data_IF_655366067757
#
_entry.id   IF_655366067757
#
_cell.length_a   1.000
_cell.length_b   1.000
_cell.length_c   1.000
_cell.angle_alpha   90.00
_cell.angle_beta   90.00
_cell.angle_gamma   90.00
#
_symmetry.space_group_name_H-M   'P 1'
#
loop_
_entity.id
_entity.type
_entity.pdbx_description
1 polymer ?
#
# COMPACT_ATOMS: atom_id res chain seq x y z
N UNK A 1 2.40 54.77 -31.34
CA UNK A 1 2.08 53.72 -30.74
C UNK A 1 2.97 52.64 -30.13
N UNK A 2 4.21 53.48 -29.66
CA UNK A 2 5.74 52.63 -29.52
C UNK A 2 5.07 53.13 -27.62
N UNK A 3 4.60 54.24 -27.33
CA UNK A 3 4.36 54.16 -25.82
C UNK A 3 3.71 53.12 -25.04
N UNK A 4 2.99 52.77 -25.55
CA UNK A 4 1.70 51.51 -24.55
C UNK A 4 2.49 50.50 -24.44
N UNK A 5 3.70 50.08 -25.25
CA UNK A 5 4.20 48.35 -25.15
C UNK A 5 5.25 48.93 -23.76
N UNK A 6 5.45 50.08 -23.98
CA UNK A 6 6.67 49.83 -22.46
C UNK A 6 6.06 50.47 -21.12
N UNK A 7 4.62 50.71 -20.84
CA UNK A 7 3.73 50.60 -19.52
C UNK A 7 3.22 49.06 -19.54
N UNK A 8 3.02 48.89 -20.33
CA UNK A 8 2.64 47.15 -20.17
C UNK A 8 3.85 46.63 -19.92
N UNK A 9 4.94 46.26 -20.28
CA UNK A 9 6.18 45.92 -19.86
C UNK A 9 6.58 46.11 -17.83
N UNK A 10 6.28 47.66 -18.11
CA UNK A 10 6.63 48.13 -17.25
C UNK A 10 5.51 48.04 -15.96
N UNK A 11 4.55 47.52 -15.73
CA UNK A 11 3.09 46.86 -15.78
C UNK A 11 3.27 45.25 -14.68
N UNK A 12 3.58 44.98 -15.73
CA UNK A 12 4.22 43.61 -15.79
C UNK A 12 5.01 43.05 -14.94
N UNK A 13 6.24 43.98 -14.98
CA UNK A 13 7.50 43.66 -14.03
C UNK A 13 7.20 44.11 -12.56
N UNK A 14 6.55 45.63 -12.10
CA UNK A 14 5.94 45.81 -11.29
C UNK A 14 5.04 44.78 -10.47
N UNK A 15 4.11 44.16 -11.44
CA UNK A 15 2.93 43.08 -10.82
C UNK A 15 4.41 41.38 -10.32
N UNK A 16 4.94 41.33 -10.84
CA UNK A 16 6.04 40.54 -10.81
C UNK A 16 6.77 40.79 -9.40
N UNK A 17 7.40 42.04 -9.85
CA UNK A 17 8.61 42.45 -8.22
C UNK A 17 7.14 42.22 -7.05
N UNK A 18 6.18 42.62 -7.12
CA UNK A 18 5.21 43.07 -6.13
C UNK A 18 4.76 41.55 -5.51
N UNK A 19 4.64 40.72 -6.61
CA UNK A 19 4.59 39.25 -5.93
C UNK A 19 6.04 38.55 -5.49
N UNK A 20 7.19 39.20 -5.58
CA UNK A 20 8.06 38.47 -4.89
C UNK A 20 8.39 39.02 -3.72
N UNK A 21 7.05 39.77 -3.19
CA UNK A 21 7.08 40.44 -1.71
C UNK A 21 5.96 40.40 -1.18
N UNK A 22 5.19 39.77 -1.41
CA UNK A 22 4.07 38.65 -0.81
C UNK A 22 4.17 37.81 0.18
N UNK A 23 4.89 37.96 1.53
CA UNK A 23 4.79 37.33 2.56
C UNK A 23 3.67 36.41 2.47
N UNK A 24 4.17 35.28 1.54
CA UNK A 24 2.94 34.18 2.00
C UNK A 24 2.99 33.85 3.21
N UNK A 25 2.48 33.76 3.66
CA UNK A 25 1.66 33.91 5.40
C UNK A 25 0.97 31.85 4.97
N UNK A 26 2.06 31.14 5.35
CA UNK A 26 1.50 30.04 5.41
C UNK A 26 0.64 29.43 6.44
N UNK A 27 -0.79 29.50 5.81
CA UNK A 27 -1.81 29.24 7.05
C UNK A 27 -1.87 27.43 7.31
N UNK A 28 -1.42 27.12 8.80
CA UNK A 28 -1.19 25.78 9.50
C UNK A 28 -2.60 24.86 8.68
N UNK A 29 -2.49 24.01 8.34
CA UNK A 29 -3.48 22.84 8.34
C UNK A 29 -3.71 21.35 9.20
N UNK A 30 -5.42 21.70 9.61
CA UNK A 30 -5.38 20.51 10.23
C UNK A 30 -5.90 19.28 9.23
N UNK A 31 -5.71 18.24 9.43
CA UNK A 31 -6.39 17.72 8.48
C UNK A 31 -7.08 16.09 9.35
N UNK A 32 -8.71 15.92 8.49
CA UNK A 32 -9.53 15.56 9.27
C UNK A 32 -9.83 14.58 8.25
N UNK A 33 -9.43 12.93 8.41
CA UNK A 33 -9.93 12.23 7.31
C UNK A 33 -11.14 11.06 7.45
N UNK A 34 -11.58 11.24 6.55
CA UNK A 34 -12.96 10.01 6.30
C UNK A 34 -12.86 9.17 6.87
N UNK A 35 -13.96 8.38 6.48
CA UNK A 35 -14.34 6.85 7.15
C UNK A 35 -13.21 6.03 6.55
N UNK A 36 -12.46 5.03 7.21
CA UNK A 36 -11.51 3.97 7.37
C UNK A 36 -9.99 4.59 6.93
N UNK A 37 -9.56 6.43 6.74
CA UNK A 37 -8.93 7.31 6.59
C UNK A 37 -7.62 7.13 7.41
N UNK A 38 -7.77 6.93 8.46
CA UNK A 38 -6.30 6.90 9.08
C UNK A 38 -6.32 5.17 9.98
N UNK A 39 -5.02 5.02 10.56
CA UNK A 39 -4.59 3.49 10.92
C UNK A 39 -5.42 3.50 11.94
N UNK A 40 -5.69 1.93 13.00
CA UNK A 40 -6.10 1.43 14.08
C UNK A 40 -5.24 0.51 14.47
N UNK A 41 -5.11 0.16 16.01
CA UNK A 41 -3.90 -0.22 16.34
C UNK A 41 -4.74 -0.92 17.29
N UNK A 42 -4.82 -2.08 18.01
CA UNK A 42 -5.40 -2.91 18.64
C UNK A 42 -4.44 -3.83 20.08
N UNK A 43 -4.76 -4.17 20.93
CA UNK A 43 -4.57 -4.98 22.04
C UNK A 43 -5.03 -5.88 22.75
N UNK A 44 -4.87 -7.28 22.50
CA UNK A 44 -6.16 -8.29 23.00
C UNK A 44 -5.47 -9.05 24.49
N UNK A 45 -6.50 -9.16 24.97
CA UNK A 45 -6.45 -9.79 26.22
C UNK A 45 -7.48 -10.39 26.72
N UNK A 46 -7.86 -11.38 25.49
CA UNK A 46 -9.19 -12.25 25.90
C UNK A 46 -9.14 -13.78 26.60
N UNK A 47 -10.37 -13.69 27.36
CA UNK A 47 -10.63 -14.52 28.41
C UNK A 47 -11.84 -15.27 27.46
N UNK A 48 -12.89 -14.63 26.60
CA UNK A 48 -13.96 -15.34 25.97
C UNK A 48 -13.67 -16.38 24.70
N UNK A 49 -15.03 -17.07 24.01
CA UNK A 49 -13.87 -17.98 22.65
C UNK A 49 -14.26 -16.71 21.55
N UNK A 50 -13.33 -16.67 20.33
CA UNK A 50 -12.82 -16.24 19.25
C UNK A 50 -13.57 -17.39 18.06
N UNK A 51 -13.88 -16.91 17.05
CA UNK A 51 -15.01 -17.30 15.83
C UNK A 51 -13.77 -18.67 15.45
N UNK A 52 -12.68 -19.19 15.35
CA UNK A 52 -12.05 -19.93 15.25
C UNK A 52 -10.65 -19.88 16.38
N UNK A 53 -10.00 -21.21 16.08
CA UNK A 53 -9.43 -21.38 17.10
C UNK A 53 -8.11 -21.05 16.37
N UNK A 54 -7.45 -20.57 15.43
CA UNK A 54 -6.27 -19.70 14.88
C UNK A 54 -6.22 -18.68 15.71
N UNK A 55 -7.67 -17.80 15.46
CA UNK A 55 -7.69 -16.55 16.27
C UNK A 55 -6.78 -16.21 17.58
N UNK A 56 -5.89 -15.20 17.19
CA UNK A 56 -5.04 -15.00 18.47
C UNK A 56 -6.32 -14.70 19.75
N UNK A 57 -5.87 -14.61 20.95
CA UNK A 57 -6.69 -14.17 22.00
C UNK A 57 -5.76 -13.30 22.58
N UNK A 58 -4.21 -13.29 22.93
CA UNK A 58 -3.39 -12.77 23.23
C UNK A 58 -2.84 -11.98 22.41
N UNK A 59 -1.96 -10.42 22.35
CA UNK A 59 -1.68 -9.80 21.61
C UNK A 59 -0.73 -8.44 22.10
N UNK A 60 -0.17 -8.02 22.32
CA UNK A 60 0.67 -6.47 22.40
C UNK A 60 0.05 -5.96 21.15
N UNK A 61 0.07 -4.69 21.54
CA UNK A 61 -0.13 -3.72 20.54
C UNK A 61 -0.11 -3.76 18.76
N UNK A 62 -0.55 -4.33 18.04
CA UNK A 62 -0.64 -4.58 16.97
C UNK A 62 -1.21 -3.71 15.82
N UNK A 63 -1.23 -3.03 14.41
CA UNK A 63 -2.09 -2.69 13.33
C UNK A 63 -3.27 -3.78 13.01
N UNK A 64 -4.24 -3.44 13.42
CA UNK A 64 -5.49 -3.91 13.00
C UNK A 64 -6.22 -3.43 11.83
N UNK A 65 -5.72 -1.87 11.58
CA UNK A 65 -6.10 -1.39 9.98
C UNK A 65 -5.35 -0.49 10.03
N UNK A 66 -4.66 -0.62 9.03
CA UNK A 66 -5.08 -1.38 7.57
C UNK A 66 -4.17 -2.40 7.27
N UNK A 67 -4.60 -3.51 7.42
CA UNK A 67 -3.34 -4.93 7.75
C UNK A 67 -3.91 -6.09 6.62
N UNK A 68 -3.44 -5.82 5.04
CA UNK A 68 -3.98 -6.63 4.21
C UNK A 68 -4.21 -8.21 4.50
N UNK A 69 -3.12 -8.41 5.37
CA UNK A 69 -2.87 -9.86 5.71
C UNK A 69 -4.34 -10.10 6.39
N UNK A 70 -4.66 -9.24 7.21
CA UNK A 70 -5.89 -9.77 8.61
C UNK A 70 -6.75 -9.74 7.16
N UNK A 71 -7.34 -9.39 6.06
CA UNK A 71 -8.15 -9.32 5.35
C UNK A 71 -8.30 -10.62 4.10
N UNK A 72 -7.34 -11.50 4.63
CA UNK A 72 -7.48 -12.86 4.24
C UNK A 72 -8.83 -13.62 4.40
N UNK A 73 -9.05 -14.42 3.17
CA UNK A 73 -10.39 -15.13 3.72
C UNK A 73 -10.36 -16.31 4.46
N UNK A 74 -9.44 -17.19 4.85
CA UNK A 74 -9.07 -17.43 6.27
C UNK A 74 -9.04 -17.12 7.44
N UNK A 75 -9.10 -15.78 8.23
CA UNK A 75 -8.43 -14.82 8.75
C UNK A 75 -9.67 -13.47 9.21
N UNK A 76 -10.31 -13.24 8.09
CA UNK A 76 -10.96 -11.86 7.73
C UNK A 76 -12.11 -12.10 9.39
N UNK A 77 -12.65 -13.42 9.55
CA UNK A 77 -13.59 -14.09 10.60
C UNK A 77 -12.56 -13.32 12.23
N UNK A 78 -11.53 -12.97 12.21
CA UNK A 78 -10.53 -12.81 13.25
C UNK A 78 -10.84 -10.62 13.03
N UNK A 79 -10.36 -10.85 11.64
CA UNK A 79 -10.02 -9.13 12.02
C UNK A 79 -11.41 -8.35 12.55
N UNK A 80 -12.81 -9.18 11.73
CA UNK A 80 -14.10 -8.52 11.80
C UNK A 80 -14.13 -9.15 13.35
N UNK A 81 -14.10 -9.79 14.06
CA UNK A 81 -14.25 -10.19 15.55
C UNK A 81 -13.79 -8.94 16.44
N UNK A 82 -12.71 -8.45 15.85
CA UNK A 82 -11.64 -7.77 16.81
C UNK A 82 -11.73 -6.12 16.32
N UNK A 83 -12.49 -5.71 15.38
CA UNK A 83 -12.80 -4.80 14.58
C UNK A 83 -14.43 -4.57 14.91
N UNK A 84 -15.39 -5.15 15.32
CA UNK A 84 -16.65 -4.91 15.15
C UNK A 84 -16.77 -4.14 16.94
N UNK A 85 -17.78 -3.50 17.04
CA UNK A 85 -18.70 -2.93 17.86
C UNK A 85 -19.61 -3.73 18.86
N UNK A 86 -20.32 -3.42 20.47
CA UNK A 86 -21.46 -3.98 20.96
C UNK A 86 -21.43 -2.90 21.11
N UNK A 87 -23.05 -2.66 20.64
CA UNK A 87 -24.34 -1.78 21.24
C UNK A 87 -25.65 -1.81 22.49
N UNK A 88 -24.95 -0.93 23.46
CA UNK A 88 -25.74 -1.03 24.62
C UNK A 88 -27.68 -0.21 24.32
N UNK A 89 -27.96 -0.88 24.21
CA UNK A 89 -29.67 -0.23 24.08
C UNK A 89 -29.94 0.60 24.98
N UNK A 90 -29.63 0.84 26.54
CA UNK A 90 -30.01 1.33 27.59
C UNK A 90 -28.69 2.59 27.66
N UNK A 91 -27.81 2.13 27.23
CA UNK A 91 -26.81 3.70 27.35
C UNK A 91 -26.59 4.52 25.95
N UNK A 92 -27.17 3.73 25.08
CA UNK A 92 -27.19 4.45 23.20
C UNK A 92 -26.06 4.67 23.34
N UNK A 93 -24.76 3.95 23.43
CA UNK A 93 -23.15 4.00 23.45
C UNK A 93 -22.93 2.37 22.84
N UNK A 94 -21.68 2.48 22.13
CA UNK A 94 -21.01 1.26 21.74
C UNK A 94 -20.13 1.11 22.46
N UNK A 95 -19.35 -0.16 23.03
CA UNK A 95 -18.09 -0.75 23.48
C UNK A 95 -17.47 -1.93 22.54
N UNK A 96 -15.74 -1.51 22.62
CA UNK A 96 -15.27 -2.49 22.10
C UNK A 96 -15.37 -3.83 22.90
N UNK A 97 -15.47 -5.08 22.34
CA UNK A 97 -15.52 -6.05 23.28
C UNK A 97 -14.29 -6.21 24.51
N UNK A 98 -14.89 -7.10 25.27
CA UNK A 98 -14.21 -7.40 26.70
C UNK A 98 -12.90 -7.93 26.20
N UNK A 99 -11.74 -7.33 26.57
CA UNK A 99 -10.67 -7.98 26.35
C UNK A 99 -10.11 -7.29 24.81
N UNK A 100 -10.23 -6.19 24.45
CA UNK A 100 -9.73 -5.51 22.85
C UNK A 100 -9.54 -4.28 23.42
N UNK A 101 -8.89 -3.69 23.63
CA UNK A 101 -8.12 -2.37 23.57
C UNK A 101 -8.19 -1.63 22.10
N UNK A 102 -8.75 -0.33 22.09
CA UNK A 102 -8.23 -0.40 20.87
C UNK A 102 -7.69 0.98 20.51
N UNK A 103 -6.61 2.06 20.12
CA UNK A 103 -5.61 3.09 20.10
C UNK A 103 -5.75 3.49 18.53
N UNK A 104 -6.25 5.23 18.64
CA UNK A 104 -6.24 5.72 17.33
C UNK A 104 -4.67 6.17 17.20
N UNK A 105 -3.59 5.96 16.75
CA UNK A 105 -2.51 6.43 16.12
C UNK A 105 -1.99 7.36 15.90
N UNK A 106 -1.29 8.47 16.04
CA UNK A 106 -0.78 9.60 15.03
C UNK A 106 -1.19 11.07 14.78
N UNK A 107 -2.56 11.34 16.36
CA UNK A 107 -2.64 12.13 16.63
C UNK A 107 -2.11 13.53 16.44
N UNK A 108 -2.26 14.31 15.88
CA UNK A 108 -1.35 15.72 15.51
C UNK A 108 -0.50 15.51 14.62
N UNK A 109 0.42 14.10 14.36
CA UNK A 109 0.90 13.77 13.28
C UNK A 109 0.33 13.72 11.74
N UNK A 110 1.25 13.70 10.93
CA UNK A 110 0.74 13.18 9.62
C UNK A 110 0.50 11.43 8.74
N UNK A 111 1.64 10.78 9.60
CA UNK A 111 2.14 9.80 9.17
C UNK A 111 0.73 8.58 9.16
N UNK A 112 -0.06 8.36 9.84
CA UNK A 112 -0.99 7.40 10.18
C UNK A 112 -2.35 8.12 8.82
N UNK A 113 -1.99 9.40 8.91
CA UNK A 113 -3.49 9.42 7.75
C UNK A 113 -2.93 9.67 5.97
N UNK A 114 -1.45 9.59 6.21
CA UNK A 114 -0.70 9.71 4.57
C UNK A 114 -1.10 8.42 4.04
N UNK A 115 -0.56 7.25 4.86
CA UNK A 115 -0.90 5.80 4.37
C UNK A 115 -1.55 5.18 5.69
N UNK A 116 -2.98 4.89 5.18
CA UNK A 116 -4.05 3.71 6.50
C UNK A 116 -3.14 2.25 6.42
N UNK A 117 -2.22 2.12 6.04
CA UNK A 117 -1.60 0.84 6.19
C UNK A 117 0.15 1.29 6.83
N UNK A 118 0.97 1.08 7.32
CA UNK A 118 2.15 1.44 7.67
C UNK A 118 3.29 0.54 7.13
N UNK A 119 3.43 -0.49 6.39
CA UNK A 119 4.35 -0.39 5.50
C UNK A 119 4.18 0.64 4.13
N UNK A 120 3.34 1.64 4.42
CA UNK A 120 3.35 2.79 3.40
C UNK A 120 3.16 2.34 1.73
N UNK A 121 2.83 0.84 1.26
CA UNK A 121 2.43 1.19 0.20
C UNK A 121 1.25 1.44 -0.98
N UNK A 122 1.93 1.94 -2.18
CA UNK A 122 1.08 3.22 -2.93
C UNK A 122 -0.43 2.86 -2.86
N UNK A 123 -0.79 1.49 -2.75
CA UNK A 123 -2.16 0.81 -2.36
C UNK A 123 -2.86 2.03 -1.24
N UNK A 124 -2.22 2.00 -0.26
CA UNK A 124 -2.48 2.48 1.01
C UNK A 124 -2.58 4.01 0.91
N UNK A 125 -1.87 4.70 0.23
CA UNK A 125 -2.08 6.06 0.15
C UNK A 125 -3.36 6.53 -0.21
N UNK A 126 -3.14 7.94 0.82
CA UNK A 126 -4.39 8.75 0.86
C UNK A 126 -4.26 9.75 1.21
N UNK A 127 -3.65 10.62 2.33
CA UNK A 127 -3.23 12.30 1.84
C UNK A 127 -1.99 12.33 1.44
N UNK A 128 -0.80 11.54 1.74
CA UNK A 128 0.11 11.32 1.23
C UNK A 128 0.68 12.19 0.10
N UNK A 129 -0.31 12.40 -1.31
CA UNK A 129 0.38 12.63 -2.17
C UNK A 129 0.17 14.59 -1.97
N UNK A 130 -1.10 14.63 -1.30
CA UNK A 130 -1.47 15.89 -1.18
C UNK A 130 -0.48 16.38 0.13
N UNK A 131 0.03 15.90 0.99
CA UNK A 131 1.02 16.36 2.74
C UNK A 131 2.71 16.71 1.80
N UNK A 132 2.53 15.24 0.86
CA UNK A 132 3.99 15.68 0.09
C UNK A 132 4.05 17.74 -0.76
N UNK A 133 2.79 17.17 -1.22
CA UNK A 133 2.72 18.53 -2.54
C UNK A 133 3.20 20.20 -1.24
N UNK A 134 2.61 19.63 0.12
CA UNK A 134 2.36 20.87 0.93
C UNK A 134 3.96 21.32 1.46
N UNK A 135 4.73 19.97 1.52
CA UNK A 135 5.32 19.87 2.08
C UNK A 135 6.73 20.42 1.12
N UNK A 136 6.50 20.24 -0.51
CA UNK A 136 7.47 20.60 -1.36
C UNK A 136 7.25 22.23 -1.51
N UNK A 137 5.62 22.96 -1.00
CA UNK A 137 5.60 24.69 -0.74
C UNK A 137 5.55 25.02 0.76
N UNK A 138 6.89 24.48 1.32
CA UNK A 138 7.98 24.78 2.41
C UNK A 138 7.03 24.65 3.93
N UNK A 139 5.77 23.92 3.82
CA UNK A 139 5.06 23.12 4.54
C UNK A 139 5.86 21.62 5.76
N UNK A 140 5.97 22.06 6.96
CA UNK A 140 6.37 20.93 8.04
C UNK A 140 5.37 20.47 8.62
N UNK A 141 5.68 18.68 8.48
CA UNK A 141 4.66 18.21 9.21
C UNK A 141 5.26 18.00 10.73
N UNK A 142 3.83 17.98 11.60
CA UNK A 142 4.24 17.87 13.02
C UNK A 142 4.19 19.60 13.56
N UNK A 143 4.25 20.50 12.73
CA UNK A 143 4.23 22.18 13.20
C UNK A 143 3.34 22.68 12.42
N UNK A 144 3.07 22.81 11.44
CA UNK A 144 1.82 23.25 10.55
C UNK A 144 1.42 22.76 9.39
N UNK A 145 1.74 21.26 9.19
CA UNK A 145 0.92 20.21 8.96
C UNK A 145 0.26 18.86 9.97
N UNK A 146 -0.35 18.88 10.50
CA UNK A 146 -1.17 18.05 11.83
C UNK A 146 -2.30 17.41 10.75
N UNK A 147 -2.37 16.02 11.44
CA UNK A 147 -3.44 15.22 11.44
C UNK A 147 -4.25 14.97 12.92
N UNK A 148 -5.43 14.69 12.37
CA UNK A 148 -6.53 14.90 13.25
C UNK A 148 -7.26 13.17 13.47
N UNK A 149 -6.71 12.54 13.15
CA UNK A 149 -7.81 10.60 13.27
C UNK A 149 -8.35 10.56 14.66
N UNK A 150 -9.23 9.72 14.13
CA UNK A 150 -10.09 9.41 15.27
C UNK A 150 -10.56 7.55 14.66
N UNK A 151 -11.57 6.89 15.60
CA UNK A 151 -12.14 6.20 15.66
C UNK A 151 -13.49 6.60 15.06
N UNK A 152 -13.10 5.74 13.22
CA UNK A 152 -13.95 6.09 12.31
C UNK A 152 -15.32 4.70 12.92
N UNK A 153 -15.22 3.99 13.58
CA UNK A 153 -15.92 3.33 13.78
C UNK A 153 -17.41 3.64 14.67
N UNK A 154 -17.40 4.58 15.17
CA UNK A 154 -17.87 5.51 16.24
C UNK A 154 -18.84 6.45 15.96
N UNK A 155 -20.08 6.78 16.42
CA UNK A 155 -20.84 7.99 16.22
C UNK A 155 -20.18 9.52 16.87
N UNK A 156 -20.55 10.14 15.80
CA UNK A 156 -19.93 11.69 16.86
C UNK A 156 -20.07 11.82 18.41
N UNK A 157 -21.47 11.37 18.72
CA UNK A 157 -22.22 11.59 19.98
C UNK A 157 -20.90 10.95 20.75
N UNK A 158 -19.85 9.94 20.30
CA UNK A 158 -19.35 9.22 21.45
C UNK A 158 -17.75 9.44 21.39
N UNK A 159 -17.66 10.93 20.79
CA UNK A 159 -16.30 11.10 20.32
C UNK A 159 -15.35 12.54 21.46
N UNK A 160 -16.27 12.49 22.92
CA UNK A 160 -15.80 13.51 23.61
C UNK A 160 -14.24 13.99 23.82
N UNK A 161 -13.45 12.91 23.83
CA UNK A 161 -11.81 12.68 23.91
C UNK A 161 -11.19 13.31 22.82
N UNK A 162 -11.78 12.80 21.41
CA UNK A 162 -11.62 13.41 20.23
C UNK A 162 -11.94 15.18 20.18
N UNK A 163 -12.62 15.38 20.44
CA UNK A 163 -13.23 16.78 20.24
C UNK A 163 -12.15 17.57 21.21
N UNK A 164 -12.12 16.97 22.56
CA UNK A 164 -11.04 17.83 23.36
C UNK A 164 -9.64 17.51 22.85
N UNK A 165 -9.09 16.96 22.11
CA UNK A 165 -7.83 16.29 21.82
C UNK A 165 -8.02 17.60 20.44
N UNK A 166 -9.06 17.78 19.72
CA UNK A 166 -9.28 18.63 18.49
C UNK A 166 -8.92 20.31 19.17
N UNK A 167 -9.51 20.39 20.28
CA UNK A 167 -9.43 21.90 20.36
C UNK A 167 -8.24 22.20 20.81
N UNK A 168 -7.45 21.39 21.87
CA UNK A 168 -5.98 20.95 21.81
C UNK A 168 -5.38 21.17 20.88
N UNK A 169 -5.26 20.71 20.09
CA UNK A 169 -4.66 20.46 18.63
C UNK A 169 -4.36 21.85 17.77
N UNK A 170 -5.82 22.47 18.15
CA UNK A 170 -6.17 24.23 17.10
C UNK A 170 -4.96 24.62 18.11
N UNK A 171 -4.90 24.81 19.04
CA UNK A 171 -4.82 25.75 20.37
C UNK A 171 -2.89 25.49 20.23
N UNK A 172 -2.25 24.17 20.05
CA UNK A 172 -1.00 24.31 19.70
C UNK A 172 -0.65 24.69 18.24
N UNK A 173 -1.30 24.13 17.36
CA UNK A 173 -0.93 24.87 16.05
C UNK A 173 -0.46 25.89 16.03
N UNK A 174 -2.34 26.80 16.37
CA UNK A 174 -2.16 28.54 16.32
C UNK A 174 -0.77 28.66 16.64
N UNK A 175 -0.40 28.54 18.30
CA UNK A 175 0.22 29.33 19.01
C UNK A 175 1.92 28.33 17.96
N UNK A 176 2.09 27.38 17.71
CA UNK A 176 3.13 26.74 17.24
C UNK A 176 3.52 27.89 15.73
N UNK A 177 2.52 28.18 15.08
CA UNK A 177 2.81 28.87 13.90
C UNK A 177 2.69 30.45 13.93
N UNK A 178 3.13 31.18 15.29
CA UNK A 178 3.28 32.30 15.34
C UNK A 178 1.64 33.21 15.35
N UNK A 179 1.08 32.49 16.24
CA UNK A 179 -0.70 33.22 16.01
C UNK A 179 -1.46 33.24 15.02
N UNK A 180 -1.14 32.58 13.91
CA UNK A 180 -1.45 32.16 12.87
C UNK A 180 -2.81 30.89 12.82
N UNK A 181 -3.78 31.45 12.54
CA UNK A 181 -5.27 30.82 12.49
C UNK A 181 -5.02 29.72 11.39
N UNK A 182 -5.45 28.88 11.93
CA UNK A 182 -5.25 27.40 11.24
C UNK A 182 -6.87 27.37 10.17
N UNK A 183 -6.33 26.28 9.20
CA UNK A 183 -7.08 25.72 7.82
C UNK A 183 -8.00 24.29 8.32
N UNK A 184 -8.71 23.93 8.09
CA UNK A 184 -9.32 22.26 8.13
C UNK A 184 -9.08 22.15 6.93
N UNK A 185 -8.47 20.99 6.90
CA UNK A 185 -8.71 20.52 5.23
C UNK A 185 -9.55 19.05 5.50
N UNK A 186 -10.55 18.72 4.89
CA UNK A 186 -11.44 17.15 5.87
C UNK A 186 -11.75 16.72 4.24
N UNK A 187 -11.74 15.43 4.33
CA UNK A 187 -12.42 14.33 3.37
C UNK A 187 -13.72 13.62 3.47
N UNK A 188 -14.45 13.34 3.10
CA UNK A 188 -16.00 12.71 3.72
C UNK A 188 -16.16 13.03 4.60
N UNK A 189 -16.81 11.64 5.65
CA UNK A 189 -16.86 11.55 6.79
C UNK A 189 -16.10 12.72 7.95
N UNK A 190 -14.69 13.10 7.85
CA UNK A 190 -14.10 14.14 8.39
C UNK A 190 -14.97 15.94 8.38
N UNK A 191 -15.38 16.10 6.94
CA UNK A 191 -16.32 17.23 6.83
C UNK A 191 -17.62 17.17 8.03
N UNK A 192 -18.59 16.41 8.17
CA UNK A 192 -19.47 16.31 9.06
C UNK A 192 -18.36 16.17 10.96
N UNK A 193 -17.39 15.51 11.25
CA UNK A 193 -16.92 15.84 12.40
C UNK A 193 -16.47 17.26 12.93
N UNK A 194 -15.56 17.71 11.21
CA UNK A 194 -15.30 19.43 11.86
C UNK A 194 -16.17 19.81 11.92
N UNK A 195 -17.42 20.00 11.50
CA UNK A 195 -19.08 20.84 11.69
C UNK A 195 -19.12 20.46 12.51
N UNK A 196 -19.23 19.27 13.01
CA UNK A 196 -20.22 18.93 14.84
C UNK A 196 -19.01 19.53 15.76
N UNK A 197 -18.01 19.60 15.46
CA UNK A 197 -17.16 20.08 16.21
C UNK A 197 -17.39 21.66 16.44
N UNK A 198 -17.03 22.65 15.45
CA UNK A 198 -17.13 24.00 14.83
C UNK A 198 -18.29 24.15 15.24
N UNK A 199 -19.76 23.70 15.26
CA UNK A 199 -20.80 24.20 16.24
C UNK A 199 -21.15 24.01 17.67
N UNK A 200 -20.02 23.57 18.37
CA UNK A 200 -19.81 23.45 20.02
C UNK A 200 -18.61 24.69 20.48
N UNK A 201 -17.98 25.19 19.38
CA UNK A 201 -17.09 26.59 19.56
C UNK A 201 -17.34 27.49 19.55
N UNK A 202 -17.39 28.60 20.36
CA UNK A 202 -17.71 29.98 20.54
C UNK A 202 -17.73 30.85 18.74
N UNK A 203 -18.37 32.05 18.78
CA UNK A 203 -17.46 32.61 17.88
C UNK A 203 -16.80 33.32 17.89
N UNK A 204 -16.43 33.60 19.33
CA UNK A 204 -14.58 34.27 19.47
C UNK A 204 -13.53 33.34 19.39
N UNK A 205 -13.98 32.07 19.74
CA UNK A 205 -13.26 30.66 19.81
C UNK A 205 -12.50 30.90 17.93
N UNK A 206 -13.74 31.29 17.21
CA UNK A 206 -13.75 30.49 15.89
C UNK A 206 -13.16 32.09 15.05
N UNK A 207 -13.06 33.00 15.22
CA UNK A 207 -12.91 34.16 14.88
C UNK A 207 -11.35 33.99 15.40
N UNK A 208 -10.61 33.65 16.67
CA UNK A 208 -9.25 33.26 16.71
C UNK A 208 -8.48 32.68 16.43
N UNK A 209 -9.18 31.37 16.21
CA UNK A 209 -8.23 30.56 15.59
C UNK A 209 -8.61 29.47 14.35
N UNK A 210 -9.98 30.00 13.34
CA UNK A 210 -10.31 29.52 12.83
C UNK A 210 -10.15 29.97 11.05
N UNK A 211 -9.28 30.04 10.13
CA UNK A 211 -9.52 30.93 8.70
C UNK A 211 -10.32 30.33 8.04
N UNK A 212 -10.18 29.28 7.96
CA UNK A 212 -11.16 28.43 6.71
C UNK A 212 -11.42 27.12 6.96
N UNK A 213 -12.34 26.41 6.32
CA UNK A 213 -12.59 25.24 6.10
C UNK A 213 -12.74 24.34 4.59
N UNK A 214 -11.87 23.86 4.38
CA UNK A 214 -11.91 22.92 3.12
C UNK A 214 -12.28 21.55 2.92
N UNK A 215 -13.70 21.52 2.16
CA UNK A 215 -14.34 20.38 2.60
C UNK A 215 -14.26 19.40 1.18
N UNK A 216 -14.00 18.48 1.00
CA UNK A 216 -13.37 16.78 0.08
C UNK A 216 -14.67 16.19 0.13
N UNK A 217 -15.47 16.49 -1.03
CA UNK A 217 -16.38 15.83 -1.05
C UNK A 217 -17.38 14.86 0.41
N UNK A 218 -17.55 16.02 1.78
CA UNK A 218 -18.64 15.84 2.51
C UNK A 218 -19.70 15.24 2.41
N UNK A 219 -20.48 14.34 3.20
CA UNK A 219 -21.91 14.06 2.69
C UNK A 219 -22.73 14.42 3.94
N UNK A 220 -22.70 15.82 3.71
CA UNK A 220 -23.72 16.53 4.63
C UNK A 220 -25.47 15.92 4.74
N UNK A 221 -25.69 15.58 3.90
CA UNK A 221 -27.20 14.91 3.83
C UNK A 221 -27.14 13.33 4.48
N UNK A 222 -26.03 12.61 4.73
CA UNK A 222 -25.85 11.37 3.99
C UNK A 222 -25.18 10.68 2.52
N UNK A 223 -24.98 9.34 2.67
CA UNK A 223 -24.56 8.78 1.21
C UNK A 223 -25.00 8.02 1.07
N UNK A 224 -26.57 7.36 -0.29
CA UNK A 224 -27.09 6.60 -0.42
C UNK A 224 -25.76 4.94 -0.38
N UNK A 225 -24.71 5.16 -0.43
CA UNK A 225 -24.27 4.12 -0.32
C UNK A 225 -23.61 3.10 1.12
N UNK A 226 -24.55 3.71 1.80
CA UNK A 226 -24.83 3.26 3.49
C UNK A 226 -25.80 2.36 3.54
N UNK A 227 -26.96 3.02 2.39
CA UNK A 227 -28.19 1.93 2.09
C UNK A 227 -27.42 0.67 2.17
N UNK A 228 -26.82 0.36 1.00
CA UNK A 228 -26.56 -0.56 0.31
C UNK A 228 -25.54 -1.55 0.81
N UNK A 229 -24.50 -0.58 1.71
CA UNK A 229 -23.54 -1.54 3.08
C UNK A 229 -24.92 -2.08 3.63
N UNK A 230 -25.44 -1.72 4.30
CA UNK A 230 -26.69 -1.93 5.27
C UNK A 230 -27.65 -3.29 4.31
N UNK A 231 -28.02 -3.29 3.65
CA UNK A 231 -28.65 -4.01 2.80
C UNK A 231 -28.58 -5.68 2.61
N UNK A 232 -26.72 -5.07 1.55
CA UNK A 232 -26.70 -6.35 1.11
C UNK A 232 -24.85 -6.67 1.25
N UNK A 233 -24.18 -5.71 2.20
CA UNK A 233 -23.40 -5.82 2.75
C UNK A 233 -22.11 -5.04 1.48
N UNK A 234 -20.94 -4.37 1.46
CA UNK A 234 -20.06 -4.11 0.34
C UNK A 234 -18.70 -4.06 0.64
N UNK A 235 -18.52 -4.75 0.16
CA UNK A 235 -16.81 -5.78 -0.19
C UNK A 235 -15.85 -4.43 -0.27
N UNK A 236 -16.19 -2.87 -0.56
CA UNK A 236 -15.39 -1.94 -0.79
C UNK A 236 -14.41 -1.96 -1.60
N UNK A 237 -14.72 -2.80 -2.34
CA UNK A 237 -13.53 -2.94 -4.00
C UNK A 237 -12.25 -3.74 -3.02
N UNK A 238 -12.06 -4.42 -1.88
CA UNK A 238 -11.12 -4.83 -1.77
C UNK A 238 -11.26 -6.48 -2.20
N UNK A 239 -11.94 -6.88 -2.51
CA UNK A 239 -12.01 -8.14 -2.93
C UNK A 239 -11.49 -8.10 -4.36
N UNK A 240 -11.45 -7.10 -5.30
CA UNK A 240 -11.07 -6.22 -6.59
C UNK A 240 -9.74 -6.43 -6.20
N UNK A 241 -9.18 -5.75 -5.19
CA UNK A 241 -7.71 -5.53 -4.98
C UNK A 241 -6.84 -6.78 -4.78
N UNK A 242 -7.61 -7.65 -3.63
CA UNK A 242 -6.57 -9.05 -3.43
C UNK A 242 -6.98 -9.72 -4.56
N UNK A 243 -7.52 -9.97 -5.37
CA UNK A 243 -7.98 -10.66 -6.52
C UNK A 243 -6.59 -9.96 -7.96
N UNK A 244 -6.62 -8.82 -7.87
CA UNK A 244 -5.45 -7.96 -8.79
C UNK A 244 -4.03 -8.73 -8.48
N UNK A 245 -4.19 -8.49 -6.83
CA UNK A 245 -2.34 -8.50 -6.57
C UNK A 245 -2.06 -10.14 -6.41
N UNK A 246 -3.12 -11.22 -6.29
CA UNK A 246 -2.94 -12.43 -6.08
C UNK A 246 -2.42 -12.34 -7.97
N UNK A 247 -3.48 -11.64 -9.04
CA UNK A 247 -2.87 -11.83 -10.43
C UNK A 247 -1.81 -11.67 -11.01
N UNK A 248 -1.14 -10.05 -10.59
CA UNK A 248 0.02 -9.54 -10.30
C UNK A 248 0.81 -10.24 -9.84
N UNK A 249 0.80 -10.97 -8.61
CA UNK A 249 1.92 -12.03 -8.23
C UNK A 249 2.11 -13.64 -8.88
N UNK A 250 0.90 -13.77 -9.12
CA UNK A 250 1.07 -14.92 -10.56
C UNK A 250 1.79 -14.71 -11.31
N UNK A 251 1.42 -13.75 -12.23
CA UNK A 251 1.91 -13.23 -12.73
C UNK A 251 3.69 -12.61 -13.08
N UNK A 252 3.74 -12.27 -12.15
CA UNK A 252 5.27 -12.35 -11.98
C UNK A 252 6.29 -13.02 -11.45
N UNK A 253 5.68 -14.34 -10.40
CA UNK A 253 6.36 -15.60 -10.56
C UNK A 253 6.56 -16.22 -12.19
N UNK A 254 5.44 -16.56 -12.98
CA UNK A 254 5.64 -17.26 -14.21
C UNK A 254 6.56 -15.83 -14.95
N UNK A 255 6.40 -14.80 -15.28
CA UNK A 255 7.05 -13.78 -15.94
C UNK A 255 8.91 -14.03 -15.32
N UNK A 256 8.82 -13.99 -13.82
CA UNK A 256 10.32 -14.39 -13.37
C UNK A 256 10.59 -15.37 -13.47
N UNK A 257 10.33 -16.55 -13.51
CA UNK A 257 10.41 -18.01 -14.24
C UNK A 257 10.79 -17.93 -15.59
N UNK A 258 9.89 -17.50 -16.70
CA UNK A 258 10.33 -17.43 -17.69
C UNK A 258 12.18 -16.36 -18.21
N UNK A 259 12.02 -15.29 -17.57
CA UNK A 259 13.09 -14.34 -17.75
C UNK A 259 14.10 -15.20 -16.81
N UNK A 260 14.24 -16.09 -15.91
CA UNK A 260 14.94 -16.65 -15.41
C UNK A 260 15.88 -17.89 -16.28
N UNK A 261 14.66 -18.62 -17.19
CA UNK A 261 15.12 -19.11 -18.29
C UNK A 261 15.18 -18.59 -19.69
N UNK A 262 15.16 -17.30 -19.79
CA UNK A 262 15.70 -16.25 -20.74
C UNK A 262 16.92 -15.82 -20.85
N UNK A 263 17.29 -15.24 -19.55
CA UNK A 263 18.69 -14.71 -18.91
C UNK A 263 19.77 -15.86 -19.25
N UNK A 264 19.25 -17.12 -19.18
CA UNK A 264 20.35 -18.49 -19.01
C UNK A 264 20.06 -18.82 -20.63
N UNK A 265 19.95 -18.19 -21.50
CA UNK A 265 20.39 -18.41 -23.16
C UNK A 265 21.57 -19.12 -23.04
N UNK A 266 22.70 -18.77 -22.24
CA UNK A 266 23.83 -19.35 -21.96
C UNK A 266 23.57 -20.59 -20.63
N UNK A 267 23.65 -21.95 -20.71
CA UNK A 267 23.29 -22.90 -20.12
C UNK A 267 24.97 -23.21 -19.80
N UNK A 268 25.42 -22.24 -19.04
CA UNK A 268 26.26 -22.67 -18.29
C UNK A 268 25.87 -23.50 -17.41
N UNK A 269 26.01 -25.11 -16.81
CA UNK A 269 25.56 -25.80 -16.07
C UNK A 269 27.26 -26.03 -15.39
N UNK A 270 27.37 -24.78 -14.47
CA UNK A 270 27.99 -26.00 -13.00
C UNK A 270 27.28 -26.87 -12.36
N UNK A 271 28.05 -27.77 -12.53
CA UNK A 271 27.07 -29.07 -11.96
C UNK A 271 27.95 -29.40 -10.63
N UNK A 272 26.95 -28.68 -9.34
CA UNK A 272 27.63 -29.20 -8.39
C UNK A 272 28.56 -30.57 -8.05
N UNK A 273 29.82 -30.37 -7.90
CA UNK A 273 30.85 -32.12 -7.16
C UNK A 273 29.80 -32.83 -6.50
N UNK A 274 28.75 -34.41 -7.31
CA UNK A 274 28.13 -35.08 -6.91
C UNK A 274 29.71 -35.83 -6.43
N UNK A 275 30.11 -36.19 -5.57
CA UNK A 275 30.59 -36.90 -4.78
C UNK A 275 30.62 -38.82 -5.49
N UNK A 276 30.66 -39.40 -5.55
CA UNK A 276 30.87 -41.07 -5.54
C UNK A 276 30.72 -40.95 -7.21
N UNK A 277 31.36 -41.58 -7.95
CA UNK A 277 31.38 -42.44 -9.08
C UNK A 277 31.43 -42.36 -10.42
N UNK A 278 32.52 -42.37 -11.14
CA UNK A 278 32.84 -43.20 -12.55
C UNK A 278 33.04 -42.02 -13.48
N UNK A 279 33.84 -41.60 -14.50
CA UNK A 279 34.52 -41.22 -15.21
C UNK A 279 35.31 -39.97 -15.09
N UNK A 280 36.93 -39.48 -14.80
CA UNK A 280 37.72 -38.56 -14.24
C UNK A 280 38.07 -38.79 -16.17
N UNK A 281 37.79 -37.51 -16.78
CA UNK A 281 38.80 -36.94 -17.89
C UNK A 281 40.18 -36.88 -17.47
N UNK A 282 41.08 -37.46 -18.57
CA UNK A 282 42.27 -37.24 -18.19
C UNK A 282 43.10 -35.83 -17.90
N UNK A 283 43.46 -35.49 -17.08
CA UNK A 283 44.08 -34.47 -16.37
C UNK A 283 44.30 -33.06 -17.35
N UNK A 284 44.07 -33.29 -18.99
CA UNK A 284 44.36 -32.11 -19.49
C UNK A 284 42.97 -31.34 -19.99
N UNK A 285 41.54 -32.25 -19.44
CA UNK A 285 40.89 -32.09 -20.05
C UNK A 285 39.56 -31.92 -19.15
N UNK A 286 39.63 -31.15 -18.04
CA UNK A 286 38.53 -30.98 -16.88
C UNK A 286 37.22 -30.47 -17.08
N UNK A 287 36.92 -30.86 -18.18
CA UNK A 287 35.27 -30.64 -18.62
C UNK A 287 34.50 -31.33 -19.61
N UNK A 288 33.24 -31.93 -19.02
CA UNK A 288 32.14 -32.94 -20.16
C UNK A 288 31.43 -31.64 -20.98
N UNK A 289 31.69 -32.09 -22.36
CA UNK A 289 30.89 -31.30 -23.01
C UNK A 289 29.87 -31.67 -23.62
N UNK A 290 28.83 -31.14 -24.63
CA UNK A 290 28.14 -31.75 -25.12
C UNK A 290 27.58 -31.00 -26.62
N UNK A 291 27.84 -31.27 -27.83
CA UNK A 291 27.99 -31.22 -29.18
C UNK A 291 26.42 -31.70 -30.16
N UNK A 292 26.15 -30.54 -30.54
CA UNK A 292 24.86 -30.87 -30.85
C UNK A 292 24.61 -30.63 -32.65
N UNK A 293 24.78 -31.30 -33.41
CA UNK A 293 24.62 -31.10 -34.83
C UNK A 293 22.88 -31.96 -35.37
N UNK A 294 23.08 -31.69 -36.63
CA UNK A 294 21.66 -32.15 -37.31
C UNK A 294 21.79 -33.75 -37.63
N UNK A 295 22.91 -33.94 -37.23
CA UNK A 295 23.18 -36.13 -37.58
C UNK A 295 23.15 -36.23 -35.54
N UNK A 296 22.96 -35.43 -35.22
CA UNK A 296 22.93 -35.74 -33.99
C UNK A 296 23.53 -35.30 -32.70
N UNK A 297 23.24 -35.82 -31.21
CA UNK A 297 24.10 -35.16 -30.20
C UNK A 297 25.19 -36.06 -29.67
N UNK A 298 26.54 -35.84 -29.33
CA UNK A 298 27.89 -36.43 -28.77
C UNK A 298 28.01 -36.05 -27.83
N UNK A 299 28.73 -37.05 -26.95
CA UNK A 299 29.11 -36.43 -25.28
C UNK A 299 30.51 -36.67 -25.11
N UNK A 300 31.33 -35.84 -24.58
CA UNK A 300 32.74 -36.39 -24.51
C UNK A 300 33.60 -35.20 -23.56
N UNK A 301 35.18 -35.87 -23.39
CA UNK A 301 35.94 -34.43 -22.26
C UNK A 301 36.66 -33.16 -23.64
N UNK A 302 37.11 -32.86 -23.21
CA UNK A 302 37.40 -31.08 -24.21
C UNK A 302 38.31 -30.19 -23.56
N UNK A 303 39.10 -29.59 -24.10
CA UNK A 303 39.91 -28.55 -23.63
C UNK A 303 39.24 -27.09 -23.81
N UNK A 304 39.55 -26.13 -23.05
CA UNK A 304 39.10 -24.68 -23.46
C UNK A 304 38.83 -23.37 -24.25
N UNK A 305 40.29 -24.05 -25.32
CA UNK A 305 40.56 -23.57 -26.32
C UNK A 305 39.64 -23.88 -27.39
N UNK A 306 39.04 -22.92 -28.05
CA UNK A 306 37.81 -22.37 -28.69
C UNK A 306 39.22 -22.52 -29.86
N UNK A 307 39.70 -23.76 -30.70
CA UNK A 307 40.35 -24.19 -32.11
C UNK A 307 41.05 -25.74 -31.67
N UNK A 308 40.52 -26.60 -31.80
CA UNK A 308 40.58 -27.81 -32.05
C UNK A 308 39.80 -28.92 -33.17
N UNK A 309 40.18 -29.45 -34.74
CA UNK A 309 39.63 -30.09 -35.26
C UNK A 309 39.47 -31.61 -34.31
N UNK A 310 38.56 -32.29 -34.41
CA UNK A 310 38.22 -33.17 -33.58
C UNK A 310 38.57 -34.56 -34.56
N UNK A 311 39.42 -35.41 -34.04
CA UNK A 311 39.72 -36.69 -34.91
C UNK A 311 38.58 -37.74 -34.33
N UNK A 312 37.85 -38.72 -34.95
CA UNK A 312 36.86 -39.47 -34.96
C UNK A 312 36.74 -40.84 -34.20
N UNK A 313 38.05 -40.99 -33.33
CA UNK A 313 37.95 -42.74 -33.89
C UNK A 313 37.96 -43.51 -32.19
N UNK A 314 36.79 -42.88 -31.22
CA UNK A 314 37.07 -43.36 -30.10
C UNK A 314 36.06 -43.00 -29.02
N UNK A 315 34.52 -43.75 -29.36
CA UNK A 315 33.75 -43.37 -28.87
C UNK A 315 33.15 -44.78 -27.81
N UNK A 316 33.04 -45.06 -27.07
CA UNK A 316 32.34 -46.33 -26.31
C UNK A 316 30.92 -45.76 -26.10
N UNK A 317 29.98 -46.32 -26.67
CA UNK A 317 28.77 -46.14 -26.35
C UNK A 317 27.78 -46.28 -24.57
N UNK A 318 28.53 -46.78 -23.81
CA UNK A 318 28.03 -47.39 -22.63
C UNK A 318 27.80 -46.13 -21.49
N UNK A 319 28.09 -45.13 -21.77
CA UNK A 319 27.88 -43.97 -20.40
C UNK A 319 26.85 -43.12 -20.87
N UNK A 320 25.62 -42.99 -20.44
CA UNK A 320 24.72 -41.52 -21.24
C UNK A 320 24.16 -41.69 -19.51
N UNK A 321 24.17 -40.43 -19.53
CA UNK A 321 23.86 -39.33 -17.94
C UNK A 321 22.26 -38.49 -18.27
N UNK A 322 21.48 -39.20 -16.98
CA UNK A 322 20.29 -38.76 -16.89
C UNK A 322 19.20 -38.21 -17.91
N UNK A 323 17.83 -38.60 -17.38
CA UNK A 323 16.85 -38.30 -17.99
C UNK A 323 15.69 -37.29 -16.99
N UNK A 324 15.96 -36.50 -16.43
CA UNK A 324 15.24 -35.40 -16.21
C UNK A 324 15.15 -34.01 -16.71
N UNK A 325 14.91 -33.86 -18.34
CA UNK A 325 14.64 -32.18 -18.90
C UNK A 325 13.16 -31.87 -18.30
N UNK A 326 13.77 -30.63 -17.82
CA UNK A 326 13.06 -29.73 -17.27
C UNK A 326 12.71 -28.35 -18.60
N UNK A 327 13.88 -28.71 -19.87
CA UNK A 327 13.57 -28.22 -21.00
C UNK A 327 12.69 -28.54 -21.56
N UNK A 328 11.85 -29.73 -21.82
CA UNK A 328 10.83 -30.27 -22.61
C UNK A 328 9.46 -29.16 -22.33
N UNK A 329 9.22 -28.77 -20.93
CA UNK A 329 8.08 -28.30 -20.65
C UNK A 329 7.65 -26.82 -21.49
N UNK A 330 8.94 -26.51 -22.21
CA UNK A 330 8.37 -25.06 -22.75
C UNK A 330 7.51 -25.33 -24.11
N UNK A 331 7.04 -26.76 -24.46
CA UNK A 331 6.05 -26.29 -25.99
C UNK A 331 4.62 -26.50 -24.50
N UNK A 332 4.80 -26.96 -23.43
CA UNK A 332 3.32 -26.37 -22.67
C UNK A 332 3.68 -24.80 -22.52
N UNK A 333 4.22 -23.74 -22.23
CA UNK A 333 4.17 -22.65 -21.99
C UNK A 333 2.98 -22.36 -23.01
N UNK A 334 2.83 -22.29 -24.17
CA UNK A 334 1.64 -22.05 -25.01
C UNK A 334 0.69 -22.30 -24.92
N UNK A 335 0.37 -23.03 -24.06
CA UNK A 335 -0.98 -23.41 -24.30
C UNK A 335 -1.08 -22.70 -22.59
N UNK A 336 -0.37 -22.66 -21.64
CA UNK A 336 -0.65 -21.62 -20.18
C UNK A 336 -1.04 -20.60 -20.83
N UNK A 337 -0.28 -19.48 -21.56
CA UNK A 337 -0.27 -18.20 -22.29
C UNK A 337 -2.11 -18.13 -22.40
N UNK A 338 -2.83 -18.59 -23.10
CA UNK A 338 -3.81 -19.03 -23.52
C UNK A 338 -5.09 -19.28 -22.82
N UNK A 339 -4.50 -20.11 -21.24
CA UNK A 339 -5.79 -19.84 -20.15
C UNK A 339 -5.55 -18.80 -19.27
N UNK A 340 -4.03 -18.35 -19.04
CA UNK A 340 -4.08 -16.91 -18.38
C UNK A 340 -4.84 -15.50 -19.08
N UNK A 341 -4.37 -15.73 -20.40
CA UNK A 341 -5.38 -14.27 -21.29
C UNK A 341 -6.62 -14.79 -21.34
N UNK A 342 -7.45 -16.29 -21.29
CA UNK A 342 -8.74 -16.83 -21.13
C UNK A 342 -9.41 -15.80 -19.95
N UNK A 343 -8.47 -16.52 -18.70
CA UNK A 343 -9.13 -16.41 -17.48
C UNK A 343 -8.91 -14.57 -17.13
N UNK A 344 -8.48 -14.09 -17.34
CA UNK A 344 -7.72 -12.48 -17.24
C UNK A 344 -9.40 -11.97 -17.82
N UNK A 345 -9.57 -12.18 -19.30
CA UNK A 345 -10.72 -12.13 -20.02
C UNK A 345 -12.06 -11.79 -19.22
N UNK A 346 -11.92 -13.01 -19.04
CA UNK A 346 -13.21 -13.96 -18.13
C UNK A 346 -13.68 -13.10 -16.84
N UNK A 347 -12.04 -12.57 -16.43
CA UNK A 347 -12.71 -11.99 -14.76
C UNK A 347 -13.23 -10.74 -15.35
N UNK A 348 -12.93 -10.07 -16.69
CA UNK A 348 -12.64 -8.47 -17.31
C UNK A 348 -14.76 -8.79 -17.43
N UNK A 349 -15.05 -9.66 -17.84
CA UNK A 349 -16.42 -9.90 -18.22
C UNK A 349 -17.46 -10.22 -17.06
N UNK A 350 -17.07 -10.15 -16.13
CA UNK A 350 -17.60 -10.85 -14.62
C UNK A 350 -18.11 -9.38 -14.22
N UNK A 351 -17.02 -8.32 -14.39
CA UNK A 351 -17.19 -7.40 -13.34
C UNK A 351 -18.10 -6.43 -14.30
#
# INVERSE_FOLDING_TARGET
>A
MYICHWYLFLLSFICIYANINSNNIHYPAIFIPGNGGSQIWARLNRTTPTPHFFCARHSDWFELWFNVRLLLPEVIDCFIDNMRLTYNSTTKKTSNLEGIDIQIPGFGETSTIEYFDSSSYSYSSYFAPMIRSLVTLGYTRGINLRGAPYDFRRGLDEQDDYLNNLTQLVIDTYEKNNQTKIIFITHSMGGPFALYWLHQQTNSFKEKYIHSMINIAAPWGGAIKALRLMASGDNIDIQTMIIVIFFITILCIELGQGLRCYEHGYCLNQCPTLSSSIVQCKSNFNKCWKLTSLAGTKRGCGDDRCNVQINLDSFNTANVCCSNDLCNSAIQMKTTRIFIIFSSLIAFIYV
#
